data_IF_655721051920
#
_entry.id   IF_655721051920
#
_cell.length_a   1.000
_cell.length_b   1.000
_cell.length_c   1.000
_cell.angle_alpha   90.00
_cell.angle_beta   90.00
_cell.angle_gamma   90.00
#
_symmetry.space_group_name_H-M   'P 1'
#
loop_
_entity.id
_entity.type
_entity.pdbx_description
1 polymer ?
#
# COMPACT_ATOMS: atom_id res chain seq x y z
N UNK A 1 3.34 0.64 15.74
CA UNK A 1 1.66 0.93 15.70
C UNK A 1 1.05 1.05 17.98
N UNK A 2 0.93 2.10 18.18
CA UNK A 2 0.25 1.83 19.55
C UNK A 2 -1.23 2.46 19.09
N UNK A 3 -2.22 1.89 19.49
CA UNK A 3 -3.63 1.94 19.02
C UNK A 3 -3.94 3.41 19.74
N UNK A 4 -3.52 4.38 19.50
CA UNK A 4 -3.80 5.83 19.75
C UNK A 4 -4.24 6.76 18.44
N UNK A 5 -3.89 6.00 17.31
CA UNK A 5 -3.73 7.20 16.16
C UNK A 5 -4.87 6.49 15.69
N UNK A 6 -5.93 7.48 15.74
CA UNK A 6 -7.23 7.33 15.02
C UNK A 6 -7.75 7.42 13.63
N UNK A 7 -6.38 8.33 12.95
CA UNK A 7 -6.02 8.51 11.22
C UNK A 7 -5.69 7.32 10.68
N UNK A 8 -5.77 6.16 10.94
CA UNK A 8 -4.89 5.18 10.16
C UNK A 8 -5.36 3.50 11.12
N UNK A 9 -6.48 3.10 10.77
CA UNK A 9 -7.10 2.05 11.46
C UNK A 9 -6.70 0.65 10.31
N UNK A 10 -6.26 0.80 9.42
CA UNK A 10 -6.44 -0.46 8.40
C UNK A 10 -6.45 -2.10 8.83
N UNK A 11 -5.98 -2.58 10.40
CA UNK A 11 -5.71 -3.33 10.85
C UNK A 11 -7.29 -3.59 12.26
N UNK A 12 -7.93 -2.55 12.13
CA UNK A 12 -8.69 -2.55 13.16
C UNK A 12 -7.34 -2.22 14.98
N UNK A 13 -8.22 -2.02 15.85
CA UNK A 13 -7.38 -1.84 17.23
C UNK A 13 -8.41 -2.66 18.47
N UNK A 14 -7.70 -2.50 19.53
CA UNK A 14 -8.02 -3.43 20.60
C UNK A 14 -8.53 -4.70 20.66
N UNK A 15 -9.66 -5.35 20.99
CA UNK A 15 -9.82 -6.82 21.24
C UNK A 15 -10.35 -7.52 19.52
N UNK A 16 -10.40 -6.51 18.96
CA UNK A 16 -10.91 -6.97 17.36
C UNK A 16 -9.76 -6.34 16.15
N UNK A 17 -8.75 -6.33 16.33
CA UNK A 17 -7.49 -6.36 15.96
C UNK A 17 -6.81 -7.16 15.10
N UNK A 18 -6.39 -7.15 13.96
CA UNK A 18 -6.33 -8.02 12.65
C UNK A 18 -4.85 -9.12 13.21
N UNK A 19 -5.58 -10.18 13.91
CA UNK A 19 -4.31 -11.02 14.34
C UNK A 19 -2.92 -11.27 13.62
N UNK A 20 -3.07 -10.87 12.13
CA UNK A 20 -2.30 -11.26 11.15
C UNK A 20 -1.71 -9.42 11.08
N UNK A 21 -1.73 -9.25 11.46
CA UNK A 21 -0.96 -7.03 11.28
C UNK A 21 0.53 -7.67 11.41
N UNK A 22 0.99 -7.97 12.42
CA UNK A 22 2.38 -7.76 12.20
C UNK A 22 3.21 -8.65 11.33
N UNK A 23 2.58 -9.93 10.86
CA UNK A 23 2.50 -10.97 9.87
C UNK A 23 2.83 -9.89 8.50
N UNK A 24 1.87 -9.47 8.35
CA UNK A 24 1.86 -8.56 6.80
C UNK A 24 2.06 -7.51 6.81
N UNK A 25 2.66 -6.91 8.17
CA UNK A 25 3.45 -5.82 8.06
C UNK A 25 5.18 -6.08 7.57
N UNK A 26 5.38 -7.06 7.91
CA UNK A 26 6.81 -7.48 7.68
C UNK A 26 7.24 -8.54 6.57
N UNK A 27 5.75 -9.27 5.96
CA UNK A 27 6.13 -9.92 4.34
C UNK A 27 5.97 -8.10 3.80
N UNK A 28 5.04 -7.70 3.70
CA UNK A 28 5.19 -6.62 2.44
C UNK A 28 6.42 -5.33 2.54
N UNK A 29 6.73 -5.15 3.63
CA UNK A 29 7.92 -4.47 3.73
C UNK A 29 9.24 -5.24 3.11
N UNK A 30 9.17 -6.90 3.52
CA UNK A 30 10.34 -7.05 2.65
C UNK A 30 9.77 -7.39 1.12
N UNK A 31 8.80 -7.79 1.16
CA UNK A 31 8.52 -7.92 -0.53
C UNK A 31 9.12 -6.77 -1.43
N UNK A 32 8.22 -5.52 -0.50
CA UNK A 32 8.59 -4.18 -1.19
C UNK A 32 10.04 -3.38 -1.39
N UNK A 33 10.97 -4.35 -0.60
CA UNK A 33 12.59 -4.19 -0.22
C UNK A 33 13.45 -4.55 -1.38
N UNK A 34 12.46 -5.96 -1.32
CA UNK A 34 13.28 -6.42 -2.73
C UNK A 34 12.93 -6.06 -4.41
N UNK A 35 11.62 -5.86 -4.45
CA UNK A 35 10.74 -5.46 -5.33
C UNK A 35 11.86 -3.79 -5.82
N UNK A 36 12.12 -2.79 -4.93
CA UNK A 36 13.29 -1.90 -4.81
C UNK A 36 14.49 -1.92 -5.39
N UNK A 37 15.12 -2.46 -4.86
CA UNK A 37 16.57 -3.63 -5.04
C UNK A 37 16.82 -3.98 -6.00
N UNK A 38 16.10 -4.87 -6.90
CA UNK A 38 16.48 -5.87 -7.77
C UNK A 38 15.26 -5.20 -9.11
N UNK A 39 14.39 -4.25 -8.78
CA UNK A 39 13.89 -3.78 -10.19
C UNK A 39 13.77 -2.17 -10.46
N UNK A 40 14.47 -1.54 -11.81
CA UNK A 40 13.98 -0.51 -11.72
C UNK A 40 12.95 -0.61 -13.04
N UNK A 41 12.06 0.56 -12.11
CA UNK A 41 10.41 0.85 -12.45
C UNK A 41 10.50 2.26 -13.52
N UNK A 42 10.10 2.10 -14.41
CA UNK A 42 9.54 3.10 -15.30
C UNK A 42 8.32 2.74 -16.13
N UNK A 43 7.07 4.10 -16.22
CA UNK A 43 6.44 4.14 -17.09
C UNK A 43 6.42 3.48 -17.98
N UNK A 44 5.00 2.76 -18.65
CA UNK A 44 4.64 2.17 -20.14
C UNK A 44 5.39 3.23 -21.16
N UNK A 45 5.76 2.95 -21.96
CA UNK A 45 6.45 3.88 -23.01
C UNK A 45 5.34 4.69 -23.84
N UNK A 46 6.02 6.12 -23.79
CA UNK A 46 4.88 7.38 -24.10
C UNK A 46 4.15 8.05 -22.82
N UNK A 47 3.41 7.36 -21.46
CA UNK A 47 3.21 7.73 -20.07
C UNK A 47 4.45 8.28 -19.40
N UNK A 48 4.32 9.85 -19.05
CA UNK A 48 4.97 10.39 -18.34
C UNK A 48 4.34 10.42 -16.89
N UNK A 49 5.79 10.33 -15.54
CA UNK A 49 5.17 10.68 -14.72
C UNK A 49 4.04 11.12 -13.96
N UNK A 50 3.96 12.44 -14.73
CA UNK A 50 2.97 13.44 -14.50
C UNK A 50 1.94 13.07 -14.98
N UNK A 51 1.34 12.12 -15.35
CA UNK A 51 0.28 11.47 -16.12
C UNK A 51 -0.49 10.47 -15.67
N UNK A 52 0.04 9.94 -14.60
CA UNK A 52 -0.20 8.99 -13.37
C UNK A 52 -0.71 9.43 -12.29
N UNK A 53 -2.07 9.09 -12.27
CA UNK A 53 -2.88 9.75 -11.18
C UNK A 53 -3.06 8.36 -10.12
N UNK A 54 -2.29 8.71 -8.98
CA UNK A 54 -1.91 8.26 -7.60
C UNK A 54 -3.06 8.00 -7.16
N UNK A 55 -4.48 8.95 -7.37
CA UNK A 55 -5.29 9.09 -6.18
C UNK A 55 -6.30 7.69 -6.03
N UNK A 56 -6.62 7.53 -4.74
CA UNK A 56 -7.41 6.49 -4.39
C UNK A 56 -8.86 6.07 -5.26
N UNK A 57 -9.29 5.34 -5.55
CA UNK A 57 -10.46 4.61 -5.79
C UNK A 57 -11.06 3.80 -4.50
N UNK A 58 -11.46 4.45 -3.82
CA UNK A 58 -12.25 3.64 -2.45
C UNK A 58 -13.28 2.68 -2.69
N UNK A 59 -12.67 1.32 -2.62
CA UNK A 59 -13.56 0.16 -2.28
C UNK A 59 -13.29 -0.77 -1.00
N UNK A 60 -13.70 -2.22 -1.47
CA UNK A 60 -13.55 -2.97 -0.58
C UNK A 60 -11.81 -3.31 -0.18
N UNK A 61 -10.85 -3.16 -1.43
CA UNK A 61 -9.72 -2.19 -1.53
C UNK A 61 -9.55 -1.16 -2.24
N UNK A 62 -8.19 -0.60 -1.93
CA UNK A 62 -7.69 0.62 -2.53
C UNK A 62 -6.57 0.04 -3.77
N UNK A 63 -7.59 0.55 -5.28
CA UNK A 63 -6.89 0.64 -6.56
C UNK A 63 -6.66 2.62 -6.69
N UNK A 64 -5.47 2.26 -7.67
CA UNK A 64 -5.22 3.75 -8.59
C UNK A 64 -6.21 3.92 -9.37
N UNK A 65 -7.03 5.05 -8.99
CA UNK A 65 -7.92 5.95 -9.99
C UNK A 65 -8.28 5.61 -11.07
N UNK A 66 -7.05 5.98 -11.64
CA UNK A 66 -6.85 5.16 -13.58
C UNK A 66 -5.49 4.27 -13.38
N UNK A 67 -6.19 3.12 -13.59
CA UNK A 67 -4.79 2.28 -13.74
C UNK A 67 -4.00 2.31 -14.99
N UNK A 68 -2.92 2.18 -14.86
CA UNK A 68 -1.88 2.24 -16.06
C UNK A 68 -1.95 0.59 -16.75
#
# INVERSE_FOLDING_TARGET
MKGHDFHLLPFGAGRRVCPGAQLVINLVTSMLGHLLHHFTWTPPEGVKPEDMDMSENLGLDTYMRTPL
#
